data_IF_174646457855
#
_entry.id   IF_174646457855
#
_cell.length_a   1.000
_cell.length_b   1.000
_cell.length_c   1.000
_cell.angle_alpha   90.00
_cell.angle_beta   90.00
_cell.angle_gamma   90.00
#
_symmetry.space_group_name_H-M   'P 1'
#
loop_
_entity.id
_entity.type
_entity.pdbx_description
1 polymer ?
#
# COMPACT_ATOMS: atom_id res chain seq x y z
N UNK A 1 -4.66 -13.80 19.95
CA UNK A 1 -5.00 -12.35 19.46
C UNK A 1 -6.07 -12.66 19.07
N UNK A 2 -7.02 -11.48 18.98
CA UNK A 2 -8.32 -11.13 17.85
C UNK A 2 -7.65 -11.10 16.81
N UNK A 3 -8.80 -11.43 15.72
CA UNK A 3 -7.92 -11.25 14.33
C UNK A 3 -8.00 -9.98 13.96
N UNK A 4 -8.78 -9.09 14.24
CA UNK A 4 -8.97 -7.59 14.58
C UNK A 4 -7.30 -7.12 15.39
N UNK A 5 -6.99 -7.53 16.15
CA UNK A 5 -5.94 -7.07 16.30
C UNK A 5 -4.59 -7.34 15.62
N UNK A 6 -4.85 -8.75 14.56
CA UNK A 6 -3.60 -9.28 13.98
C UNK A 6 -4.14 -8.30 12.76
N UNK A 7 -4.74 -8.02 11.96
CA UNK A 7 -5.63 -7.18 11.00
C UNK A 7 -4.78 -5.49 11.16
N UNK A 8 -4.96 -4.92 12.31
CA UNK A 8 -4.61 -4.04 12.80
C UNK A 8 -3.06 -3.76 12.81
N UNK A 9 -2.33 -4.55 13.43
CA UNK A 9 -0.77 -4.84 13.40
C UNK A 9 -0.02 -4.50 11.89
N UNK A 10 -0.87 -5.75 11.18
CA UNK A 10 0.02 -5.95 9.91
C UNK A 10 -0.97 -5.15 8.49
N UNK A 11 -1.72 -4.17 9.11
CA UNK A 11 -2.32 -3.07 8.32
C UNK A 11 -1.28 -1.73 8.60
N UNK A 12 -0.79 -1.57 9.74
CA UNK A 12 0.18 -0.54 10.27
C UNK A 12 1.42 -0.67 9.73
N UNK A 13 1.58 -2.04 9.84
CA UNK A 13 3.36 -2.44 9.17
C UNK A 13 3.62 -2.51 7.88
N UNK A 14 2.09 -2.99 6.95
CA UNK A 14 2.20 -2.75 5.37
C UNK A 14 2.15 -1.03 4.86
N UNK A 15 1.29 -0.75 5.45
CA UNK A 15 1.36 0.96 5.43
C UNK A 15 2.62 1.66 5.74
N UNK A 16 3.69 1.83 6.36
CA UNK A 16 4.95 1.95 6.72
C UNK A 16 5.67 1.34 5.57
N UNK A 17 5.89 0.14 5.29
CA UNK A 17 6.51 -0.27 4.34
C UNK A 17 6.19 -0.07 3.11
N UNK A 18 4.86 0.19 2.78
CA UNK A 18 4.22 0.70 1.72
C UNK A 18 4.57 1.62 0.99
N UNK A 19 4.51 3.03 2.24
CA UNK A 19 4.68 4.45 1.91
C UNK A 19 6.39 4.50 1.98
N UNK A 20 7.12 3.70 2.72
CA UNK A 20 8.82 4.00 2.30
C UNK A 20 8.90 3.35 0.81
N UNK A 21 8.88 2.42 0.29
CA UNK A 21 8.62 1.87 -1.14
C UNK A 21 8.00 2.34 -1.90
N UNK A 22 7.54 3.16 -1.76
CA UNK A 22 6.42 4.47 -2.49
C UNK A 22 7.21 5.39 -2.80
N UNK A 23 7.32 6.11 -1.84
CA UNK A 23 8.24 7.29 -2.27
C UNK A 23 9.84 7.52 -2.33
N UNK A 24 10.27 5.63 -2.41
CA UNK A 24 11.83 5.84 -2.81
C UNK A 24 11.90 5.09 -4.03
N UNK A 25 10.87 4.41 -4.08
CA UNK A 25 10.80 3.59 -6.10
C UNK A 25 11.12 4.58 -6.71
N UNK A 26 10.63 5.76 -7.16
CA UNK A 26 11.15 6.73 -7.94
C UNK A 26 12.64 7.03 -8.01
N UNK A 27 13.16 7.29 -6.87
CA UNK A 27 14.71 7.78 -7.08
C UNK A 27 15.60 6.99 -7.56
N UNK A 28 14.88 5.69 -7.74
CA UNK A 28 16.12 4.52 -8.63
C UNK A 28 15.90 5.13 -10.47
N UNK A 29 14.94 6.20 -10.42
CA UNK A 29 14.58 5.97 -12.06
C UNK A 29 15.34 7.93 -12.09
N UNK A 30 16.11 8.44 -12.37
CA UNK A 30 15.89 9.50 -12.80
C UNK A 30 16.11 10.00 -14.12
N UNK A 31 15.02 11.19 -13.88
CA UNK A 31 13.92 11.70 -15.14
C UNK A 31 13.64 11.20 -15.81
N UNK A 32 12.36 11.09 -15.23
CA UNK A 32 11.35 10.12 -15.84
C UNK A 32 10.68 10.97 -16.46
N UNK A 33 10.21 10.77 -17.76
CA UNK A 33 8.84 11.38 -18.46
C UNK A 33 7.55 11.92 -17.32
N UNK A 34 7.11 13.17 -17.65
CA UNK A 34 6.45 13.18 -16.79
C UNK A 34 4.95 12.38 -16.67
N UNK A 35 4.78 11.89 -17.74
CA UNK A 35 3.37 10.81 -17.76
C UNK A 35 3.83 9.69 -17.13
N UNK A 36 5.03 9.12 -17.02
CA UNK A 36 5.22 7.83 -16.61
C UNK A 36 5.20 8.52 -14.52
N UNK A 37 5.87 9.28 -14.44
CA UNK A 37 5.59 9.66 -12.92
C UNK A 37 4.11 10.08 -12.87
N UNK A 38 3.23 10.59 -13.37
CA UNK A 38 1.83 10.72 -13.02
C UNK A 38 1.07 9.43 -13.01
N UNK A 39 1.35 8.42 -14.18
CA UNK A 39 0.61 7.02 -13.82
C UNK A 39 1.72 6.09 -12.62
N UNK A 40 3.17 6.41 -12.19
CA UNK A 40 3.36 5.69 -10.97
C UNK A 40 2.54 6.39 -9.93
N UNK A 41 2.34 7.86 -9.76
CA UNK A 41 1.80 7.98 -8.72
C UNK A 41 0.41 8.05 -8.27
N UNK A 42 -0.44 7.88 -9.94
CA UNK A 42 -1.80 6.98 -9.37
C UNK A 42 -1.89 5.86 -9.11
N UNK A 43 -1.39 5.23 -9.56
CA UNK A 43 -1.22 3.48 -9.70
C UNK A 43 -0.52 3.61 -7.99
N UNK A 44 0.42 4.42 -7.27
CA UNK A 44 1.00 4.13 -6.15
C UNK A 44 -0.30 4.81 -4.94
N UNK A 45 -1.07 5.64 -5.43
CA UNK A 45 -2.30 6.00 -4.63
C UNK A 45 -3.63 4.71 -4.53
N UNK A 46 -3.49 3.90 -5.46
CA UNK A 46 -4.60 3.13 -5.33
C UNK A 46 -4.42 1.75 -5.16
N UNK A 47 -3.39 1.42 -5.30
CA UNK A 47 -2.35 -0.15 -5.10
C UNK A 47 -2.72 -0.38 -3.47
N UNK A 48 -2.37 -0.33 -2.76
CA UNK A 48 -2.33 0.22 -1.49
C UNK A 48 -3.98 -0.12 -0.32
N UNK A 49 -4.43 0.15 -1.49
CA UNK A 49 -6.53 -0.33 -1.13
C UNK A 49 -6.36 -1.52 -1.05
N UNK A 50 -6.33 -2.45 -2.17
CA UNK A 50 -6.12 -3.50 -2.26
C UNK A 50 -6.20 -4.65 -1.38
N UNK A 51 -4.60 -4.66 -0.21
CA UNK A 51 -4.13 -5.33 0.64
C UNK A 51 -4.81 -5.00 1.95
N UNK A 52 -5.16 -3.93 2.05
CA UNK A 52 -5.38 -3.27 3.37
C UNK A 52 -7.09 -3.17 3.20
N UNK A 53 -8.34 -3.45 2.14
CA UNK A 53 -9.25 -3.94 1.86
C UNK A 53 -9.40 -5.48 2.60
N UNK A 54 -8.92 -6.37 2.06
CA UNK A 54 -8.74 -7.70 2.15
C UNK A 54 -8.50 -7.89 3.55
N UNK A 55 -7.53 -7.40 4.32
CA UNK A 55 -6.78 -7.33 5.50
C UNK A 55 -8.28 -7.04 6.41
N UNK A 56 -8.95 -5.70 5.86
CA UNK A 56 -10.02 -5.32 6.83
C UNK A 56 -11.53 -6.47 6.66
N UNK A 57 -10.80 -6.83 5.65
CA UNK A 57 -12.61 -8.04 5.19
C UNK A 57 -12.18 -8.81 6.36
N UNK A 58 -10.99 -9.50 5.99
CA UNK A 58 -10.83 -10.80 6.43
C UNK A 58 -10.85 -10.59 8.21
N UNK A 59 -10.11 -9.22 8.79
CA UNK A 59 -10.83 -8.90 10.14
C UNK A 59 -11.76 -9.35 10.67
N UNK A 60 -12.81 -9.25 10.18
CA UNK A 60 -14.59 -9.56 10.41
C UNK A 60 -15.19 -10.56 10.20
N UNK A 61 -13.83 -11.51 9.72
CA UNK A 61 -14.65 -13.11 8.90
C UNK A 61 -15.45 -13.12 7.79
N UNK A 62 -15.62 -12.00 7.02
CA UNK A 62 -15.62 -11.52 5.75
C UNK A 62 -14.70 -12.30 4.67
N UNK A 63 -14.86 -12.84 3.65
CA UNK A 63 -13.86 -12.98 2.72
C UNK A 63 -14.29 -11.92 1.23
#
# INVERSE_FOLDING_TARGET
MSRATIATFAGLLFMLVYIVAAITLPDFVPRPHWTIEAVYWCIAGIVWVFPIRWLMLWSVGKR
#
